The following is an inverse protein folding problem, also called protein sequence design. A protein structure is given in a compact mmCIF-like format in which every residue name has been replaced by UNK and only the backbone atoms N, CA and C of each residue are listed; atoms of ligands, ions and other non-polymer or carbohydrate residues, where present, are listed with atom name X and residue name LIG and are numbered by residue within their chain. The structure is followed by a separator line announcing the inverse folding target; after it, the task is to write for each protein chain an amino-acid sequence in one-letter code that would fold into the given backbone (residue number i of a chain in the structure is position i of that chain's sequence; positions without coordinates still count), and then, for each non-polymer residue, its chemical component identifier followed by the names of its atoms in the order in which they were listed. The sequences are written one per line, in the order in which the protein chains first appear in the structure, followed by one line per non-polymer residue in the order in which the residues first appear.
data_IF_379636071025
#
_entry.id   IF_379636071025
#
_cell.length_a   1.000
_cell.length_b   1.000
_cell.length_c   1.000
_cell.angle_alpha   90.00
_cell.angle_beta   90.00
_cell.angle_gamma   90.00
#
_symmetry.space_group_name_H-M   'P 1'
#
loop_
_entity.id
_entity.type
_entity.pdbx_description
1 polymer ?
#
# COMPACT_ATOMS: atom_id res chain seq x y z
N UNK A 1 -7.07 6.14 -22.32
CA UNK A 1 -7.60 5.03 -21.98
C UNK A 1 -6.58 4.17 -20.88
N UNK A 2 -5.06 4.71 -20.83
CA UNK A 2 -4.00 3.91 -20.21
C UNK A 2 -4.42 4.21 -18.68
N UNK A 3 -4.90 5.21 -18.08
CA UNK A 3 -4.86 6.08 -16.57
C UNK A 3 -5.58 4.91 -15.57
N UNK A 4 -7.02 3.96 -16.05
CA UNK A 4 -7.72 3.31 -15.92
C UNK A 4 -6.58 1.90 -15.66
N UNK A 5 -6.07 1.09 -16.70
CA UNK A 5 -5.11 0.04 -16.17
C UNK A 5 -4.08 0.20 -15.24
N UNK A 6 -3.76 1.40 -14.90
CA UNK A 6 -2.74 1.80 -14.36
C UNK A 6 -3.07 1.91 -12.82
N UNK A 7 -4.56 2.49 -12.73
CA UNK A 7 -5.62 2.45 -11.19
C UNK A 7 -5.44 0.81 -11.20
N UNK A 8 -6.10 0.03 -11.90
CA UNK A 8 -6.46 -1.39 -11.81
C UNK A 8 -5.29 -2.29 -11.11
N UNK A 9 -3.75 -1.88 -11.35
CA UNK A 9 -2.84 -2.60 -11.27
C UNK A 9 -2.19 -2.83 -9.88
N UNK A 10 -2.45 -1.05 -10.02
CA UNK A 10 -2.09 -0.77 -8.66
C UNK A 10 -3.13 -1.30 -7.08
N UNK A 11 -4.44 -1.37 -7.50
CA UNK A 11 -4.95 -1.65 -6.79
C UNK A 11 -5.30 -3.42 -6.44
N UNK A 12 -4.93 -4.29 -7.65
CA UNK A 12 -4.38 -5.52 -7.79
C UNK A 12 -3.30 -5.85 -6.38
N UNK A 13 -2.24 -4.90 -6.72
CA UNK A 13 -0.92 -4.73 -5.72
C UNK A 13 -1.43 -4.49 -4.65
N UNK A 14 -2.18 -3.58 -4.17
CA UNK A 14 -2.99 -3.39 -2.76
C UNK A 14 -3.46 -4.56 -2.28
N UNK A 15 -4.08 -5.01 -2.95
CA UNK A 15 -4.68 -6.19 -2.43
C UNK A 15 -3.85 -7.76 -2.20
N UNK A 16 -2.80 -7.81 -2.38
CA UNK A 16 -1.54 -8.81 -2.40
C UNK A 16 -1.00 -7.65 -1.06
N UNK A 17 -1.07 -6.47 -0.73
CA UNK A 17 -0.68 -6.72 0.75
C UNK A 17 -0.80 -7.09 2.03
N UNK A 18 0.08 -7.58 2.95
CA UNK A 18 -0.61 -7.96 4.34
C UNK A 18 -1.57 -6.87 4.55
N UNK A 19 -2.66 -7.03 5.26
CA UNK A 19 -3.54 -6.27 6.35
C UNK A 19 -3.03 -4.72 6.49
N UNK A 20 -1.88 -4.96 7.79
CA UNK A 20 -0.90 -4.47 8.36
C UNK A 20 -0.57 -3.02 7.60
N UNK A 21 0.11 -3.65 6.51
CA UNK A 21 1.07 -2.86 5.43
C UNK A 21 -0.17 -1.43 4.50
N UNK A 22 -1.39 -2.74 4.22
CA UNK A 22 -2.65 -2.24 3.25
C UNK A 22 -2.83 -0.67 3.98
N UNK A 23 -3.22 -1.19 5.19
CA UNK A 23 -4.02 0.12 6.08
C UNK A 23 -3.34 0.95 6.22
N UNK A 24 -1.86 1.54 6.43
CA UNK A 24 -0.74 1.76 6.50
C UNK A 24 -1.06 3.08 5.45
N UNK A 25 -0.92 2.29 3.97
CA UNK A 25 -0.57 3.17 2.93
C UNK A 25 -1.84 3.49 2.43
N UNK A 26 -3.07 2.73 2.40
CA UNK A 26 -4.14 3.12 1.98
C UNK A 26 -4.63 4.93 3.23
N UNK A 27 -4.23 4.30 4.59
CA UNK A 27 -4.85 5.74 5.10
C UNK A 27 -4.06 6.89 4.70
N UNK A 28 -2.25 6.62 4.42
CA UNK A 28 -1.91 7.65 4.26
C UNK A 28 -1.99 8.46 2.90
N UNK A 29 -1.70 7.46 1.77
CA UNK A 29 -2.38 7.73 0.58
C UNK A 29 -3.56 8.37 0.08
N UNK A 30 -4.63 7.73 0.10
CA UNK A 30 -6.06 7.92 0.20
C UNK A 30 -6.89 8.87 1.09
N UNK A 31 -6.71 8.40 2.27
CA UNK A 31 -7.02 9.20 3.38
C UNK A 31 -6.15 10.18 3.52
N UNK A 32 -5.37 11.08 2.70
CA UNK A 32 -4.41 11.97 3.49
C UNK A 32 -3.81 12.21 4.41
N UNK A 33 -3.42 11.08 5.13
CA UNK A 33 -3.28 11.13 6.46
C UNK A 33 -1.76 11.28 6.77
N UNK A 34 -1.29 12.29 7.54
CA UNK A 34 0.20 11.51 8.05
C UNK A 34 0.38 10.87 9.15
N UNK A 35 1.65 10.17 9.15
CA UNK A 35 2.14 9.07 9.87
C UNK A 35 1.98 9.28 11.16
N UNK A 36 1.36 10.31 11.85
CA UNK A 36 1.11 10.70 13.46
C UNK A 36 -0.55 10.66 13.03
N UNK A 37 -0.91 10.96 11.90
CA UNK A 37 -3.08 10.70 12.84
C UNK A 37 -2.46 9.08 12.04
N UNK A 38 -2.17 8.76 10.91
CA UNK A 38 -2.31 6.93 11.20
C UNK A 38 -2.14 6.17 12.36
N UNK A 39 -1.08 6.83 12.72
CA UNK A 39 -0.69 6.36 14.33
C UNK A 39 -1.69 6.34 15.05
N UNK A 40 -2.19 7.60 15.56
CA UNK A 40 -3.30 7.89 16.04
C UNK A 40 -4.73 7.00 15.86
N UNK A 41 -5.10 6.58 14.30
CA UNK A 41 -6.36 6.43 13.85
C UNK A 41 -6.20 4.59 14.62
N UNK A 42 -4.92 4.44 14.28
CA UNK A 42 -4.46 2.60 14.58
C UNK A 42 -4.48 2.35 15.44
N UNK A 43 -4.29 3.47 16.73
CA UNK A 43 -3.73 3.13 17.86
C UNK A 43 -2.12 2.22 18.17
N UNK A 44 -1.76 2.37 17.28
CA UNK A 44 -0.16 2.10 16.86
C UNK A 44 1.00 3.09 17.56
N UNK A 45 1.96 2.74 17.73
CA UNK A 45 3.18 3.79 17.68
C UNK A 45 3.47 4.71 16.78
N UNK A 46 4.09 5.34 16.37
CA UNK A 46 4.54 6.01 14.76
C UNK A 46 5.43 5.52 14.35
N UNK A 47 6.75 4.64 15.04
CA UNK A 47 7.63 3.99 14.46
C UNK A 47 7.13 2.49 14.00
N UNK A 48 6.21 2.09 14.80
CA UNK A 48 5.41 0.92 13.99
C UNK A 48 5.05 0.95 12.63
N UNK A 49 4.29 2.26 12.09
CA UNK A 49 3.60 2.61 11.37
C UNK A 49 4.58 2.98 10.05
N UNK A 50 5.74 3.85 10.41
CA UNK A 50 6.62 4.25 9.45
C UNK A 50 7.53 2.74 8.92
N UNK A 51 7.71 1.91 10.04
CA UNK A 51 8.03 0.26 9.38
C UNK A 51 7.35 -0.33 8.53
N UNK A 52 5.59 -0.25 8.98
CA UNK A 52 4.84 -0.83 8.27
C UNK A 52 4.62 -0.57 6.57
N UNK A 53 4.85 0.92 6.64
CA UNK A 53 4.60 1.83 5.92
C UNK A 53 6.01 1.56 4.67
N UNK A 54 7.01 1.08 5.21
CA UNK A 54 8.71 0.66 4.31
C UNK A 54 8.41 -0.63 3.62
N UNK A 55 8.11 -1.52 5.09
CA UNK A 55 7.58 -2.53 4.06
C UNK A 55 6.77 -3.01 2.86
N UNK A 56 5.49 -2.11 3.10
CA UNK A 56 4.52 -2.04 2.40
C UNK A 56 5.07 -1.40 0.85
N UNK A 57 5.08 -0.49 1.07
CA UNK A 57 6.07 0.66 -0.21
C UNK A 57 6.85 -0.48 -0.97
N UNK A 58 8.06 -1.38 -0.40
CA UNK A 58 8.82 -1.79 -1.03
C UNK A 58 7.88 -3.03 -1.64
N UNK A 59 7.28 -3.81 -0.65
CA UNK A 59 6.09 -4.84 -1.36
C UNK A 59 5.46 -4.58 -2.50
N UNK A 60 5.55 -2.87 -2.78
CA UNK A 60 4.33 -2.24 -3.80
C UNK A 60 5.21 -2.52 -5.28
N UNK A 61 6.19 -2.06 -4.42
CA UNK A 61 7.14 -1.83 -5.84
C UNK A 61 7.93 -3.37 -6.72
N UNK A 62 8.01 -4.01 -5.58
CA UNK A 62 7.56 -5.64 -6.23
C UNK A 62 7.15 -5.93 -7.06
N UNK A 63 5.60 -6.01 -6.45
CA UNK A 63 4.06 -6.41 -7.30
C UNK A 63 4.25 -5.62 -8.54
N UNK A 64 4.47 -4.59 -8.55
CA UNK A 64 4.34 -3.76 -9.95
C UNK A 64 5.55 -3.70 -11.06
N UNK A 65 6.70 -3.98 -10.17
CA UNK A 65 7.98 -4.23 -11.14
C UNK A 65 7.84 -5.78 -11.48
N UNK A 66 7.66 -6.41 -10.84
CA UNK A 66 7.27 -7.90 -11.53
C UNK A 66 5.84 -7.93 -12.40
N UNK A 67 6.10 -8.74 -13.20
CA UNK A 67 4.85 -9.52 -13.90
C UNK A 67 4.19 -10.22 -13.16
N UNK A 68 4.04 -10.09 -11.43
CA UNK A 68 3.03 -10.93 -11.01
C UNK A 68 1.99 -10.95 -11.29
N UNK A 69 1.41 -9.52 -11.69
CA UNK A 69 -0.01 -8.88 -11.38
C UNK A 69 -0.59 -9.79 -13.27
N UNK A 70 0.38 -10.12 -13.85
CA UNK A 70 0.19 -10.36 -15.30
C UNK A 70 -0.11 -12.05 -15.57
N UNK A 71 -0.38 -13.06 -13.80
CA UNK A 71 -0.10 -14.10 -14.39
C UNK A 71 -1.94 -15.00 -14.05
N UNK A 72 -2.47 -14.42 -14.70
CA UNK A 72 -3.89 -14.81 -15.33
C UNK A 72 -3.89 -15.16 -16.70
N UNK A 73 -3.74 -16.15 -17.46
CA UNK A 73 -4.15 -16.14 -18.71
C UNK A 73 -3.79 -18.10 -18.52
#
# INVERSE_FOLDING_TARGET
MLAGIESDRVRRALDLLDQKERRVIVLAYYGGHSYREVATRLGLPEGTVKSQMRAGLRHLSVLLDDGALEGER
#
